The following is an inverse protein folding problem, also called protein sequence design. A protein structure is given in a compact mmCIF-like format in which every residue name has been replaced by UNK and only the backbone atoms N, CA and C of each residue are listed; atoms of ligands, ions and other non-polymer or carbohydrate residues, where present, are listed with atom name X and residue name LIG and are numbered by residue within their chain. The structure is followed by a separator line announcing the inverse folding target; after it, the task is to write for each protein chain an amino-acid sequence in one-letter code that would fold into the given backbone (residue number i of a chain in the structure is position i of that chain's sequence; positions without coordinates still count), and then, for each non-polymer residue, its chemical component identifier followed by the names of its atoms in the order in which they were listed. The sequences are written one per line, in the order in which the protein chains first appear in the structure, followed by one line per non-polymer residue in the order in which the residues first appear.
data_IF_785306060219
#
_entry.id   IF_785306060219
#
_cell.length_a   1.000
_cell.length_b   1.000
_cell.length_c   1.000
_cell.angle_alpha   90.00
_cell.angle_beta   90.00
_cell.angle_gamma   90.00
#
_symmetry.space_group_name_H-M   'P 1'
#
loop_
_entity.id
_entity.type
_entity.pdbx_description
1 polymer ?
#
# COMPACT_ATOMS: atom_id res chain seq x y z
N UNK A 1 3.52 0.31 2.19
CA UNK A 1 4.02 1.89 2.56
C UNK A 1 3.21 2.88 2.74
N UNK A 2 3.33 3.73 3.85
CA UNK A 2 2.61 4.93 4.82
C UNK A 2 2.00 6.04 3.74
N UNK A 3 0.77 5.83 3.37
CA UNK A 3 0.13 6.73 2.92
C UNK A 3 0.86 8.26 2.94
N UNK A 4 0.67 8.82 4.47
CA UNK A 4 1.27 10.19 4.94
C UNK A 4 2.57 10.53 4.88
N UNK A 5 3.18 10.87 4.37
CA UNK A 5 4.85 10.36 4.86
C UNK A 5 5.17 12.23 4.55
N UNK A 6 6.15 12.93 5.48
CA UNK A 6 6.48 13.88 5.72
C UNK A 6 6.75 14.95 4.51
N UNK A 7 7.66 14.33 3.41
CA UNK A 7 8.02 15.14 2.23
C UNK A 7 7.28 14.93 0.89
N UNK A 8 7.08 13.56 0.73
CA UNK A 8 6.50 12.94 -0.35
C UNK A 8 5.36 12.10 0.10
N UNK A 9 4.31 11.99 -0.72
CA UNK A 9 3.46 11.28 0.12
C UNK A 9 3.60 9.78 -0.73
N UNK A 10 2.58 8.98 -0.39
CA UNK A 10 2.77 7.76 -0.53
C UNK A 10 2.27 7.09 -2.15
N UNK A 11 1.52 7.92 -2.70
CA UNK A 11 0.97 7.86 -4.10
C UNK A 11 2.01 8.17 -5.02
N UNK A 12 2.63 9.50 -4.64
CA UNK A 12 3.69 9.85 -5.80
C UNK A 12 5.20 9.08 -5.49
N UNK A 13 5.62 8.16 -4.07
CA UNK A 13 6.10 7.37 -4.17
C UNK A 13 6.37 5.94 -4.83
N UNK A 14 5.00 5.88 -4.93
CA UNK A 14 4.37 4.37 -5.70
C UNK A 14 4.99 4.88 -6.60
N UNK A 15 4.26 5.46 -7.48
CA UNK A 15 4.84 5.68 -9.00
C UNK A 15 5.98 5.86 -9.61
N UNK A 16 7.11 6.61 -8.51
CA UNK A 16 8.46 6.51 -8.65
C UNK A 16 9.15 5.12 -8.52
N UNK A 17 8.64 4.16 -7.58
CA UNK A 17 9.31 3.07 -7.88
C UNK A 17 9.11 2.15 -8.54
N UNK A 18 7.34 2.26 -8.96
CA UNK A 18 7.07 1.42 -10.16
C UNK A 18 7.61 2.03 -11.91
N UNK A 19 8.05 3.04 -12.09
CA UNK A 19 8.96 3.54 -12.54
C UNK A 19 10.45 2.54 -12.73
N UNK A 20 10.49 2.92 -11.72
CA UNK A 20 12.47 2.31 -11.33
C UNK A 20 11.68 0.08 -11.76
N UNK A 21 11.11 0.14 -10.91
CA UNK A 21 11.08 -1.62 -11.43
C UNK A 21 9.70 -1.94 -11.43
N UNK A 22 8.91 -1.65 -12.42
CA UNK A 22 7.41 -1.71 -12.91
C UNK A 22 7.41 -3.22 -12.37
N UNK A 23 5.88 -3.76 -11.54
CA UNK A 23 5.34 -4.96 -11.49
C UNK A 23 5.90 -5.44 -9.72
N UNK A 24 6.31 -3.90 -9.44
CA UNK A 24 6.99 -4.48 -7.49
C UNK A 24 5.17 -4.48 -6.85
N UNK A 25 5.06 -5.73 -6.11
CA UNK A 25 3.94 -5.44 -5.18
C UNK A 25 4.30 -4.13 -4.15
N UNK A 26 3.34 -3.32 -4.17
CA UNK A 26 3.41 -2.49 -2.83
C UNK A 26 2.06 -2.14 -2.29
N UNK A 27 2.38 -2.17 -1.16
CA UNK A 27 0.82 -2.20 0.01
C UNK A 27 1.01 -0.96 0.38
N UNK A 28 -0.79 -0.26 0.18
CA UNK A 28 -0.62 0.80 1.30
C UNK A 28 -0.81 0.63 2.96
N UNK A 29 -0.42 1.85 3.37
CA UNK A 29 -0.73 1.47 4.98
C UNK A 29 -1.46 2.73 5.47
N UNK A 30 -2.54 2.34 5.44
CA UNK A 30 -3.47 4.02 5.75
C UNK A 30 -3.67 4.16 6.84
N UNK A 31 -3.99 5.65 7.64
CA UNK A 31 -5.12 5.40 8.53
C UNK A 31 -6.92 4.94 8.36
N UNK A 32 -7.26 4.96 7.29
CA UNK A 32 -8.66 4.59 7.10
C UNK A 32 -8.75 3.68 6.59
N UNK A 33 -10.24 2.74 7.29
CA UNK A 33 -9.98 1.60 6.69
C UNK A 33 -11.30 1.18 6.04
N UNK A 34 -11.71 2.08 5.28
CA UNK A 34 -12.88 2.03 4.64
C UNK A 34 -12.91 1.25 3.25
N UNK A 35 -13.72 0.73 2.56
CA UNK A 35 -13.87 0.20 1.48
C UNK A 35 -13.88 0.99 0.56
N UNK A 36 -14.29 2.38 0.65
CA UNK A 36 -13.73 3.25 -0.51
C UNK A 36 -12.07 3.66 -0.62
N UNK A 37 -11.38 3.35 0.33
CA UNK A 37 -9.94 3.75 0.34
C UNK A 37 -9.64 2.77 -0.25
N UNK A 38 -9.69 1.32 0.07
CA UNK A 38 -9.16 0.04 -0.81
C UNK A 38 -9.95 0.33 -1.97
N UNK A 39 -10.57 0.91 -2.66
CA UNK A 39 -10.81 0.74 -4.39
C UNK A 39 -9.92 2.13 -4.72
N UNK A 40 -9.64 3.37 -4.17
CA UNK A 40 -8.92 4.06 -4.67
C UNK A 40 -7.31 3.84 -4.43
N UNK A 41 -6.73 2.94 -3.61
CA UNK A 41 -5.59 2.58 -3.88
C UNK A 41 -5.04 1.81 -4.64
N UNK A 42 -6.30 0.62 -4.45
CA UNK A 42 -5.91 -0.02 -6.03
C UNK A 42 -6.00 0.28 -7.09
N UNK A 43 -7.05 1.13 -7.70
CA UNK A 43 -7.12 2.05 -8.82
C UNK A 43 -5.60 3.04 -8.93
N UNK A 44 -5.06 3.37 -7.98
CA UNK A 44 -3.79 4.21 -8.30
C UNK A 44 -2.47 3.35 -8.21
N UNK A 45 -2.47 2.19 -8.31
CA UNK A 45 -1.61 1.03 -8.61
C UNK A 45 -0.84 0.45 -7.42
N UNK A 46 -1.84 0.51 -6.57
CA UNK A 46 -1.12 -0.95 -5.02
C UNK A 46 -2.08 -1.92 -5.18
N UNK A 47 -1.23 -2.59 -4.53
CA UNK A 47 -1.49 -4.32 -5.14
C UNK A 47 -2.57 -4.47 -3.78
N UNK A 48 -2.14 -3.84 -2.67
CA UNK A 48 -3.36 -4.26 -1.65
C UNK A 48 -3.44 -2.88 -0.28
N UNK A 49 -3.95 -2.94 0.64
CA UNK A 49 -3.83 -2.04 1.86
C UNK A 49 -3.68 -2.73 3.09
N UNK A 50 -3.71 -2.19 4.11
CA UNK A 50 -2.99 -2.11 5.80
C UNK A 50 -3.95 -0.68 6.14
N UNK A 51 -4.51 -1.35 7.49
CA UNK A 51 -5.00 0.28 8.20
C UNK A 51 -3.71 0.30 9.42
N UNK A 52 -3.68 1.57 9.97
CA UNK A 52 -2.97 1.86 11.80
C UNK A 52 -3.98 1.63 12.39
N UNK A 53 -3.87 1.10 13.41
CA UNK A 53 -2.89 0.39 13.71
C UNK A 53 -2.89 -0.97 13.09
N UNK A 54 -1.36 -1.21 13.11
CA UNK A 54 -1.37 -2.52 11.77
C UNK A 54 -1.70 -4.16 12.88
N UNK A 55 -2.45 -4.77 12.48
CA UNK A 55 -2.88 -5.72 12.45
C UNK A 55 -1.97 -6.97 12.01
N UNK A 56 -1.17 -7.52 12.95
CA UNK A 56 0.20 -8.68 12.41
C UNK A 56 -0.32 -10.24 11.81
N UNK A 57 -1.74 -10.84 12.03
CA UNK A 57 -1.97 -11.34 11.57
C UNK A 57 -2.49 -10.97 10.03
N UNK A 58 -2.59 -9.69 9.45
CA UNK A 58 -3.25 -9.63 8.71
C UNK A 58 -2.03 -9.07 8.11
N UNK A 59 -1.44 -8.69 8.54
CA UNK A 59 0.19 -8.32 7.46
C UNK A 59 0.78 -9.75 7.58
N UNK A 60 0.66 -10.92 8.01
CA UNK A 60 1.72 -11.74 8.12
C UNK A 60 0.43 -12.69 6.18
N UNK A 61 -1.02 -12.50 6.70
CA UNK A 61 -1.52 -12.74 5.14
C UNK A 61 -1.36 -12.21 3.91
N UNK A 62 -0.78 -10.41 4.07
CA UNK A 62 -0.26 -9.59 3.05
C UNK A 62 0.79 -10.68 2.36
N UNK A 63 1.85 -10.97 3.40
CA UNK A 63 3.23 -11.12 2.61
C UNK A 63 3.15 -11.92 2.25
N UNK A 64 2.14 -13.57 2.68
CA UNK A 64 2.01 -14.51 1.87
C UNK A 64 1.24 -13.97 0.66
N UNK A 65 0.97 -13.42 0.38
CA UNK A 65 0.15 -13.01 -1.13
C UNK A 65 1.36 -12.49 -1.70
N UNK A 66 1.97 -11.66 -1.48
CA UNK A 66 2.62 -10.79 -2.23
C UNK A 66 4.60 -10.72 -2.32
N UNK A 67 5.11 -11.65 -1.15
CA UNK A 67 6.09 -11.18 -1.31
C UNK A 67 7.13 -12.56 -0.20
N UNK A 68 5.91 -13.95 -0.78
CA UNK A 68 6.50 -15.29 -0.50
C UNK A 68 6.40 -15.96 -1.92
#
# INVERSE_FOLDING_TARGET
MDIKMAIMDGEEAMQKMLEIRPGTPIVAQTANALSSDREKYLKSGFADHISKPIDRQLLTQIMERWAL
#
